data_IF_475615951830
#
_entry.id   IF_475615951830
#
_cell.length_a   1.000
_cell.length_b   1.000
_cell.length_c   1.000
_cell.angle_alpha   90.00
_cell.angle_beta   90.00
_cell.angle_gamma   90.00
#
_symmetry.space_group_name_H-M   'P 1'
#
loop_
_entity.id
_entity.type
_entity.pdbx_description
1 polymer ?
#
# COMPACT_ATOMS: atom_id res chain seq x y z
N UNK A 1 -5.41 17.92 -16.71
CA UNK A 1 -6.39 17.53 -15.86
C UNK A 1 -5.30 17.76 -14.27
N UNK A 2 -5.84 18.52 -13.69
CA UNK A 2 -5.92 18.50 -12.15
C UNK A 2 -6.30 17.09 -11.40
N UNK A 3 -5.40 16.52 -11.61
CA UNK A 3 -5.68 15.23 -10.81
C UNK A 3 -5.77 15.47 -9.41
N UNK A 4 -6.91 15.87 -8.39
CA UNK A 4 -7.06 15.98 -7.32
C UNK A 4 -6.65 14.97 -6.55
N UNK A 5 -5.64 15.15 -5.41
CA UNK A 5 -4.86 14.41 -4.58
C UNK A 5 -5.78 14.22 -3.54
N UNK A 6 -6.98 13.41 -3.98
CA UNK A 6 -8.23 12.70 -2.92
C UNK A 6 -7.51 11.45 -2.64
N UNK A 7 -8.25 10.98 -1.07
CA UNK A 7 -7.15 9.65 -0.71
C UNK A 7 -7.94 7.99 -1.95
N UNK A 8 -8.61 8.55 -2.70
CA UNK A 8 -8.53 7.61 -4.02
C UNK A 8 -7.20 7.64 -4.66
N UNK A 9 -6.85 8.54 -4.82
CA UNK A 9 -5.62 8.68 -5.78
C UNK A 9 -4.49 8.23 -4.90
N UNK A 10 -4.22 8.65 -3.66
CA UNK A 10 -3.36 8.04 -2.87
C UNK A 10 -3.06 6.80 -2.95
N UNK A 11 -4.62 5.74 -2.80
CA UNK A 11 -4.64 4.69 -2.58
C UNK A 11 -4.04 3.78 -3.46
N UNK A 12 -4.16 4.35 -4.61
CA UNK A 12 -4.01 4.12 -6.59
C UNK A 12 -2.50 3.73 -6.38
N UNK A 13 -1.94 4.95 -5.67
CA UNK A 13 -0.20 4.86 -5.49
C UNK A 13 -0.19 4.16 -4.70
N UNK A 14 -0.83 3.76 -3.66
CA UNK A 14 0.02 3.02 -2.47
C UNK A 14 -0.30 1.52 -3.25
N UNK A 15 -1.01 0.91 -4.16
CA UNK A 15 -1.07 -0.49 -4.83
C UNK A 15 -0.29 -0.24 -5.46
N UNK A 16 0.12 0.85 -6.46
CA UNK A 16 1.77 0.59 -7.29
C UNK A 16 2.59 0.24 -6.35
N UNK A 17 3.22 1.27 -5.29
CA UNK A 17 4.35 0.82 -4.61
C UNK A 17 4.73 -0.50 -4.01
N UNK A 18 3.19 -0.99 -3.50
CA UNK A 18 3.92 -2.13 -2.98
C UNK A 18 3.74 -3.37 -3.81
N UNK A 19 2.89 -2.96 -5.11
CA UNK A 19 3.57 -4.17 -6.14
C UNK A 19 4.90 -3.73 -6.70
N UNK A 20 4.69 -2.84 -6.25
CA UNK A 20 6.37 -2.66 -7.40
C UNK A 20 7.34 -3.22 -6.21
N UNK A 21 7.57 -2.73 -4.83
CA UNK A 21 8.07 -3.75 -3.94
C UNK A 21 8.64 -4.97 -4.17
N UNK A 22 6.94 -5.75 -4.14
CA UNK A 22 6.71 -7.57 -4.19
C UNK A 22 7.75 -7.92 -5.71
N UNK A 23 7.43 -7.24 -6.50
CA UNK A 23 8.62 -7.29 -7.73
C UNK A 23 10.35 -7.09 -7.77
N UNK A 24 10.55 -6.20 -6.82
CA UNK A 24 12.10 -5.71 -6.87
C UNK A 24 12.29 -7.41 -5.28
N UNK A 25 11.50 -7.22 -4.56
CA UNK A 25 11.79 -8.37 -3.56
C UNK A 25 12.50 -9.88 -4.86
N UNK A 26 11.35 -10.05 -5.60
CA UNK A 26 11.25 -11.42 -6.55
C UNK A 26 12.41 -11.57 -7.08
N UNK A 27 13.18 -10.23 -7.62
CA UNK A 27 14.10 -10.01 -8.60
C UNK A 27 15.31 -9.74 -7.53
N UNK A 28 15.72 -9.58 -6.25
CA UNK A 28 16.95 -9.42 -5.51
C UNK A 28 17.16 -8.20 -5.27
N UNK A 29 15.81 -6.91 -5.76
CA UNK A 29 16.45 -5.47 -6.10
C UNK A 29 16.31 -5.11 -4.83
N UNK A 30 16.98 -5.23 -3.20
CA UNK A 30 16.73 -4.83 -2.57
C UNK A 30 16.39 -3.39 -1.99
N UNK A 31 17.62 -2.74 -2.21
CA UNK A 31 17.63 -1.54 -2.29
C UNK A 31 16.22 -0.58 -3.22
N UNK A 32 15.95 -1.12 -4.43
CA UNK A 32 14.81 -0.47 -5.18
C UNK A 32 13.64 -0.86 -4.17
N UNK A 33 13.38 -2.29 -3.71
CA UNK A 33 12.25 -2.71 -2.60
C UNK A 33 12.43 -1.87 -1.23
N UNK A 34 12.98 -1.67 -0.79
CA UNK A 34 13.25 -0.57 0.12
C UNK A 34 12.98 0.45 -0.25
N UNK A 35 13.25 1.15 -1.18
CA UNK A 35 12.58 2.89 -1.69
C UNK A 35 11.11 2.68 -2.32
N UNK A 36 10.68 1.76 -2.58
CA UNK A 36 9.43 1.72 -3.26
C UNK A 36 8.25 1.50 -1.52
N UNK A 37 8.73 0.39 -0.01
CA UNK A 37 8.66 0.96 0.84
C UNK A 37 8.11 1.44 1.64
N UNK A 38 9.44 2.80 1.59
CA UNK A 38 9.21 4.04 2.08
C UNK A 38 8.49 4.67 1.13
N UNK A 39 8.04 4.81 0.02
CA UNK A 39 6.98 5.49 -0.30
C UNK A 39 5.71 5.30 -0.06
N UNK A 40 5.27 3.98 0.08
CA UNK A 40 4.30 3.25 0.44
C UNK A 40 4.01 3.51 2.01
N UNK A 41 4.35 3.80 2.55
CA UNK A 41 4.72 4.23 3.91
C UNK A 41 4.17 5.65 4.62
N UNK A 42 5.01 6.41 3.27
CA UNK A 42 4.93 8.11 3.38
C UNK A 42 3.26 8.14 2.69
N UNK A 43 2.97 7.26 1.56
CA UNK A 43 1.67 7.44 1.17
C UNK A 43 0.48 7.33 2.32
N UNK A 44 0.60 6.12 3.06
CA UNK A 44 -0.12 5.74 4.16
C UNK A 44 -0.63 7.25 5.34
N UNK A 45 1.01 7.56 5.60
CA UNK A 45 0.82 8.73 6.57
C UNK A 45 -0.23 9.71 5.73
N UNK A 46 -0.01 10.04 4.12
CA UNK A 46 -0.63 11.08 3.81
C UNK A 46 -2.15 10.61 3.86
N UNK A 47 -2.60 9.34 3.40
CA UNK A 47 -3.81 8.56 3.47
C UNK A 47 -4.78 9.13 5.05
N UNK A 48 -3.67 8.77 6.16
CA UNK A 48 -4.41 9.22 8.16
C UNK A 48 -4.74 9.96 7.87
N UNK A 49 -4.52 11.54 7.22
CA UNK A 49 -4.17 13.14 7.57
C UNK A 49 -5.87 13.35 6.85
N UNK A 50 -6.26 12.43 5.93
CA UNK A 50 -7.56 13.08 5.45
C UNK A 50 -9.01 12.46 6.64
N UNK A 51 -9.62 13.93 6.51
CA UNK A 51 -10.95 13.51 7.76
C UNK A 51 -11.89 12.46 7.27
N UNK A 52 -12.16 12.05 5.76
CA UNK A 52 -13.03 10.65 5.72
C UNK A 52 -12.51 9.45 6.02
N UNK A 53 -11.14 9.52 6.30
CA UNK A 53 -10.19 7.92 6.43
C UNK A 53 -10.50 7.92 7.80
N UNK A 54 -11.03 9.02 9.22
CA UNK A 54 -11.43 9.04 10.27
C UNK A 54 -12.14 7.84 10.44
N UNK A 55 -11.90 7.08 11.06
CA UNK A 55 -12.98 5.45 11.71
C UNK A 55 -12.38 4.42 10.62
N UNK A 56 -11.43 4.30 9.65
CA UNK A 56 -11.24 3.80 8.76
C UNK A 56 -9.82 2.70 8.38
N UNK A 57 -9.63 2.69 10.24
CA UNK A 57 -8.56 2.32 10.50
C UNK A 57 -7.61 1.32 10.27
N UNK A 58 -8.64 -0.12 10.85
CA UNK A 58 -8.63 -1.04 10.62
C UNK A 58 -7.91 -1.85 9.48
N UNK A 59 -8.22 -1.16 8.34
CA UNK A 59 -7.79 -2.17 6.86
C UNK A 59 -6.15 -0.76 6.70
N UNK A 60 -6.62 -0.12 6.99
CA UNK A 60 -4.76 0.80 6.85
C UNK A 60 -3.76 0.11 7.94
N UNK A 61 -3.93 -0.52 9.07
CA UNK A 61 -3.43 -1.17 9.81
C UNK A 61 -3.20 -2.54 9.20
N UNK A 62 -3.75 -3.05 8.63
CA UNK A 62 -3.55 -4.59 8.03
C UNK A 62 -2.60 -4.44 6.86
N UNK A 63 -2.92 -3.17 6.09
CA UNK A 63 -1.83 -2.67 5.11
C UNK A 63 -0.19 -2.52 5.72
N UNK A 64 -0.19 -1.45 6.41
CA UNK A 64 0.64 -1.30 7.59
C UNK A 64 1.55 -2.26 8.02
N UNK A 65 0.64 -3.37 8.30
CA UNK A 65 1.28 -4.84 8.68
C UNK A 65 2.18 -5.65 8.26
N UNK A 66 1.91 -5.65 6.88
CA UNK A 66 2.26 -6.30 5.53
C UNK A 66 3.07 -5.93 4.67
N UNK A 67 3.21 -4.44 4.95
CA UNK A 67 4.32 -3.55 4.37
C UNK A 67 5.68 -3.44 5.47
N UNK A 68 5.50 -3.53 6.94
CA UNK A 68 6.24 -3.58 7.59
C UNK A 68 7.25 -5.19 7.76
N UNK A 69 6.00 -6.38 7.08
CA UNK A 69 6.80 -7.53 7.02
C UNK A 69 7.34 -7.89 5.97
N UNK A 70 6.98 -6.83 4.83
CA UNK A 70 7.82 -6.78 3.82
C UNK A 70 8.93 -5.98 3.50
N UNK A 71 9.35 -5.43 5.03
CA UNK A 71 10.92 -4.93 4.94
C UNK A 71 11.74 -5.53 5.50
N UNK A 72 10.72 -6.16 6.48
CA UNK A 72 11.72 -7.39 7.80
C UNK A 72 11.98 -8.72 6.86
N UNK A 73 11.58 -8.49 5.49
CA UNK A 73 12.11 -9.90 4.65
C UNK A 73 11.46 -11.19 5.38
N UNK A 74 10.25 -11.00 6.01
CA UNK A 74 9.63 -11.82 6.70
C UNK A 74 8.30 -12.51 6.07
N UNK A 75 8.80 -12.30 4.70
CA UNK A 75 7.21 -12.68 3.68
C UNK A 75 7.79 -13.65 2.69
N UNK A 76 7.28 -15.09 2.73
CA UNK A 76 7.08 -15.74 1.93
C UNK A 76 5.59 -14.97 1.17
N UNK A 77 5.54 -14.39 0.30
CA UNK A 77 4.17 -13.64 -0.30
C UNK A 77 4.82 -14.12 -1.30
N UNK A 78 3.41 -15.02 -1.56
CA UNK A 78 2.78 -15.01 -3.02
C UNK A 78 2.38 -13.92 -3.33
N UNK A 79 2.56 -13.53 -4.43
CA UNK A 79 2.27 -12.08 -5.07
C UNK A 79 0.35 -11.95 -5.42
N UNK A 80 -0.03 -13.44 -5.13
CA UNK A 80 -1.63 -13.18 -5.03
C UNK A 80 -2.20 -13.25 -3.80
N UNK A 81 -1.50 -13.00 -2.98
CA UNK A 81 -2.11 -13.34 -1.41
C UNK A 81 -1.90 -11.54 -1.02
N UNK A 82 -1.13 -10.81 -1.85
CA UNK A 82 -0.46 -9.21 -1.15
C UNK A 82 -1.79 -8.47 -2.48
N UNK A 83 -2.54 -9.14 -3.74
CA UNK A 83 -2.93 -8.43 -4.33
C UNK A 83 -4.64 -8.71 -4.15
N UNK A 84 -5.08 -9.88 -3.02
CA UNK A 84 -6.50 -10.45 -2.36
C UNK A 84 -6.54 -9.49 -1.17
N UNK A 85 -5.40 -9.07 -0.84
CA UNK A 85 -5.47 -8.08 0.39
C UNK A 85 -6.07 -6.53 0.11
N UNK A 86 -5.20 -6.38 -1.04
CA UNK A 86 -5.40 -4.76 -1.81
C UNK A 86 -6.83 -4.62 -2.35
N UNK A 87 -7.29 -5.54 -3.25
CA UNK A 87 -8.70 -5.03 -4.11
C UNK A 87 -9.60 -5.04 -3.14
N UNK A 88 -10.01 -6.02 -2.49
CA UNK A 88 -11.08 -6.17 -1.45
C UNK A 88 -11.21 -4.38 -1.01
N UNK A 89 -9.97 -3.72 -0.34
CA UNK A 89 -9.98 -2.48 -0.03
C UNK A 89 -9.63 -1.43 -0.68
N UNK A 90 -9.27 -1.28 -1.69
CA UNK A 90 -9.79 -0.66 -3.10
C UNK A 90 -10.92 -0.27 -3.18
N UNK A 91 -11.66 -1.44 -3.20
CA UNK A 91 -13.21 -1.75 -3.89
C UNK A 91 -14.34 -0.82 -2.83
N UNK A 92 -14.01 -1.51 -1.62
CA UNK A 92 -14.79 -0.90 -0.46
C UNK A 92 -14.59 1.11 -0.32
N UNK A 93 -13.35 1.55 -0.65
CA UNK A 93 -13.33 3.06 -0.96
C UNK A 93 -13.85 3.45 -1.89
N UNK A 94 -14.16 2.39 -3.35
CA UNK A 94 -14.99 3.14 -4.47
C UNK A 94 -16.39 3.10 -4.26
N UNK A 95 -16.72 2.37 -3.33
CA UNK A 95 -18.53 2.63 -3.34
C UNK A 95 -19.05 3.29 -2.29
N UNK A 96 -18.67 4.21 -2.17
CA UNK A 96 -19.16 5.72 -1.26
C UNK A 96 -19.50 6.66 -1.69
#
# INVERSE_FOLDING_TARGET
MNTERTPLFYMANLGSEVSRAVREFQKEEYERMHSSIIRAKNIIQTIEQFPEMRGRTGELVILKSIIEDLDKKKLEIDKKQLLDYFSPFAIRLMTV
#
